data_IF_393538427986
#
_entry.id   IF_393538427986
#
_cell.length_a   1.000
_cell.length_b   1.000
_cell.length_c   1.000
_cell.angle_alpha   90.00
_cell.angle_beta   90.00
_cell.angle_gamma   90.00
#
_symmetry.space_group_name_H-M   'P 1'
#
loop_
_entity.id
_entity.type
_entity.pdbx_description
1 polymer ?
#
# COMPACT_ATOMS: atom_id res chain seq x y z
N UNK A 1 20.79 4.71 -3.86
CA UNK A 1 20.69 6.08 -2.99
C UNK A 1 19.85 6.46 -3.08
N UNK A 2 18.10 6.67 -4.26
CA UNK A 2 17.21 6.54 -4.62
C UNK A 2 16.54 5.73 -3.85
N UNK A 3 16.58 4.05 -4.32
CA UNK A 3 15.88 2.97 -3.42
C UNK A 3 15.61 3.78 -1.42
N UNK A 4 16.94 4.00 -1.05
CA UNK A 4 16.82 3.87 0.38
C UNK A 4 16.67 5.28 0.73
N UNK A 5 15.99 5.77 -0.04
CA UNK A 5 15.22 7.37 0.33
C UNK A 5 13.88 6.73 0.12
N UNK A 6 13.06 6.39 -0.95
CA UNK A 6 12.18 6.04 -1.53
C UNK A 6 11.94 4.82 -0.09
N UNK A 7 12.65 3.73 0.16
CA UNK A 7 12.13 2.94 1.38
C UNK A 7 11.87 3.54 2.82
N UNK A 8 12.98 4.83 2.89
CA UNK A 8 12.08 6.00 4.13
C UNK A 8 10.98 6.89 4.03
N UNK A 9 10.90 7.05 3.20
CA UNK A 9 9.48 7.72 2.49
C UNK A 9 8.55 6.51 2.90
N UNK A 10 8.69 5.56 2.01
CA UNK A 10 7.32 4.61 2.52
C UNK A 10 7.05 4.39 3.88
N UNK A 11 8.03 3.98 4.53
CA UNK A 11 8.01 3.55 5.88
C UNK A 11 7.36 4.66 6.84
N UNK A 12 7.74 6.35 6.59
CA UNK A 12 7.85 7.27 7.48
C UNK A 12 5.86 7.29 6.66
N UNK A 13 5.30 7.50 5.71
CA UNK A 13 4.12 7.42 4.99
C UNK A 13 3.34 6.21 6.21
N UNK A 14 3.30 5.49 6.11
CA UNK A 14 3.16 3.98 6.71
C UNK A 14 2.88 4.26 8.16
N UNK A 15 3.80 4.64 9.27
CA UNK A 15 4.07 5.03 10.44
C UNK A 15 2.81 6.03 10.34
N UNK A 16 2.82 7.39 10.01
CA UNK A 16 1.80 8.21 10.16
C UNK A 16 0.41 7.48 9.57
N UNK A 17 -0.17 6.76 8.88
CA UNK A 17 -1.21 6.07 8.88
C UNK A 17 -1.71 5.09 9.92
N UNK A 18 -0.65 4.29 10.40
CA UNK A 18 -1.01 3.80 11.82
C UNK A 18 -1.19 4.42 12.94
N UNK A 19 0.08 5.51 13.09
CA UNK A 19 -0.43 6.12 13.87
C UNK A 19 -1.65 6.68 14.11
N UNK A 20 -2.16 7.62 13.15
CA UNK A 20 -3.62 7.57 13.01
C UNK A 20 -4.74 6.59 13.13
N UNK A 21 -4.54 5.67 12.97
CA UNK A 21 -5.75 4.43 13.04
C UNK A 21 -5.65 4.07 14.42
N UNK A 22 -4.22 4.17 14.95
CA UNK A 22 -4.54 3.65 16.17
C UNK A 22 -5.22 4.45 17.11
N UNK A 23 -5.22 6.07 16.87
CA UNK A 23 -6.30 6.94 17.59
C UNK A 23 -7.43 6.60 17.53
N UNK A 24 -7.70 6.56 16.30
CA UNK A 24 -8.69 6.41 15.85
C UNK A 24 -9.71 5.37 16.55
N UNK A 25 -9.07 4.55 16.18
CA UNK A 25 -9.53 2.80 16.95
C UNK A 25 -9.85 2.88 18.46
N UNK A 26 -9.24 3.79 18.93
CA UNK A 26 -9.61 3.65 20.53
C UNK A 26 -10.79 4.55 20.38
N UNK A 27 -11.72 5.59 19.84
CA UNK A 27 -12.88 5.85 19.51
C UNK A 27 -13.92 4.84 18.67
N UNK A 28 -13.18 4.36 17.98
CA UNK A 28 -14.15 3.54 16.98
C UNK A 28 -13.40 1.85 17.08
N UNK A 29 -13.87 1.01 17.80
CA UNK A 29 -13.10 0.15 17.76
C UNK A 29 -13.21 -1.08 16.19
N UNK A 30 -14.18 -1.37 15.97
CA UNK A 30 -14.85 -1.25 14.43
C UNK A 30 -14.23 -1.07 13.17
N UNK A 31 -13.11 0.04 12.88
CA UNK A 31 -12.56 0.80 12.32
C UNK A 31 -11.85 -0.42 11.39
N UNK A 32 -11.75 0.09 10.19
CA UNK A 32 -10.55 -0.53 9.46
C UNK A 32 -9.89 0.38 8.64
N UNK A 33 -8.76 0.45 8.67
CA UNK A 33 -7.64 1.32 8.08
C UNK A 33 -7.36 0.57 6.66
N UNK A 34 -7.52 0.61 5.12
CA UNK A 34 -6.93 0.07 3.96
C UNK A 34 -5.77 1.23 3.65
N UNK A 35 -4.69 0.78 3.60
CA UNK A 35 -3.88 1.34 2.78
C UNK A 35 -3.30 0.91 1.61
N UNK A 36 -2.85 1.20 0.90
CA UNK A 36 -2.40 1.15 -0.92
C UNK A 36 -1.48 2.15 -1.06
N UNK A 37 0.26 1.43 -1.38
CA UNK A 37 1.43 2.00 -2.05
C UNK A 37 1.84 1.57 -3.23
N UNK A 38 2.80 2.73 -4.40
CA UNK A 38 2.56 1.93 -5.59
C UNK A 38 3.65 2.84 -6.38
N UNK A 39 4.86 2.87 -6.76
CA UNK A 39 5.70 3.06 -7.52
C UNK A 39 4.79 3.70 -8.86
N UNK A 40 4.98 5.28 -9.21
CA UNK A 40 4.47 6.01 -10.23
C UNK A 40 5.17 5.75 -11.20
N UNK A 41 5.00 6.39 -12.67
CA UNK A 41 6.21 6.41 -13.85
C UNK A 41 7.50 6.94 -13.66
N UNK A 42 7.24 8.03 -12.75
CA UNK A 42 8.44 9.32 -12.57
C UNK A 42 9.26 8.33 -11.22
N UNK A 43 8.95 7.33 -11.28
CA UNK A 43 9.66 6.14 -9.79
C UNK A 43 9.73 7.65 -8.74
N UNK A 44 8.59 8.06 -8.27
CA UNK A 44 8.12 8.14 -6.79
C UNK A 44 7.16 7.23 -6.23
N UNK A 45 7.24 7.21 -4.98
CA UNK A 45 6.25 7.07 -4.10
C UNK A 45 4.78 7.89 -4.35
N UNK A 46 3.41 6.61 -4.54
CA UNK A 46 2.37 6.99 -4.48
C UNK A 46 1.94 6.17 -3.54
N UNK A 47 0.82 6.97 -2.42
CA UNK A 47 0.32 6.40 -1.41
C UNK A 47 -1.43 6.88 -1.45
N UNK A 48 -2.04 5.91 -0.63
CA UNK A 48 -3.45 6.30 -0.53
C UNK A 48 -4.04 5.60 0.66
N UNK A 49 -4.69 6.11 1.64
CA UNK A 49 -5.25 5.66 2.75
C UNK A 49 -6.67 6.19 3.31
N UNK A 50 -7.34 4.90 3.70
CA UNK A 50 -9.24 4.63 3.67
C UNK A 50 -9.58 4.38 4.42
N UNK A 51 -10.55 5.07 5.76
CA UNK A 51 -11.10 3.99 6.29
C UNK A 51 -12.64 3.90 6.79
N UNK A 52 -12.86 2.54 6.99
CA UNK A 52 -14.46 1.69 7.10
C UNK A 52 -14.87 1.24 8.44
N UNK A 53 -15.92 1.42 8.03
CA UNK A 53 -16.67 1.37 9.63
C UNK A 53 -17.03 -0.44 9.59
N UNK A 54 -16.70 -1.11 8.12
CA UNK A 54 -17.25 -2.62 8.21
C UNK A 54 -16.47 -2.85 7.35
N UNK A 55 -15.87 -4.15 7.94
CA UNK A 55 -14.70 -5.00 7.71
C UNK A 55 -14.78 -5.40 5.93
N UNK A 56 -15.99 -5.59 5.74
CA UNK A 56 -16.74 -6.93 4.91
C UNK A 56 -16.94 -5.37 3.59
N UNK A 57 -16.70 -3.86 3.50
CA UNK A 57 -16.87 -2.84 2.21
C UNK A 57 -15.30 -3.13 2.70
N UNK A 58 -14.33 -2.48 3.61
CA UNK A 58 -13.19 -2.57 3.76
C UNK A 58 -12.36 -3.74 2.47
N UNK A 59 -12.68 -4.70 3.39
CA UNK A 59 -12.32 -5.82 2.00
C UNK A 59 -12.31 -5.75 0.87
N UNK A 60 -13.95 -5.54 0.62
CA UNK A 60 -14.26 -4.97 -1.01
C UNK A 60 -13.37 -4.35 -1.61
N UNK A 61 -13.22 -3.13 -1.18
CA UNK A 61 -12.07 -1.95 -1.71
C UNK A 61 -11.09 -2.69 -1.24
N UNK A 62 -10.45 -3.38 -0.65
CA UNK A 62 -8.97 -3.46 -1.00
C UNK A 62 -8.87 -4.40 -2.41
N UNK A 63 -9.59 -5.31 -2.81
CA UNK A 63 -9.50 -5.97 -3.79
C UNK A 63 -10.04 -5.11 -5.15
N UNK A 64 -10.60 -4.39 -5.31
CA UNK A 64 -10.97 -3.37 -6.18
C UNK A 64 -9.65 -2.46 -6.16
N UNK A 65 -9.37 -1.69 -5.42
CA UNK A 65 -7.57 -1.38 -5.34
C UNK A 65 -6.50 -2.66 -6.21
N UNK A 66 -6.64 -3.49 -5.75
CA UNK A 66 -5.59 -4.85 -6.25
C UNK A 66 -6.03 -5.39 -7.62
N UNK A 67 -7.29 -5.18 -8.23
CA UNK A 67 -7.38 -5.59 -9.35
C UNK A 67 -7.19 -4.23 -10.61
N UNK A 68 -7.49 -3.06 -9.66
CA UNK A 68 -6.94 -1.84 -10.78
C UNK A 68 -5.68 -1.78 -10.99
N UNK A 69 -4.32 -2.00 -9.56
CA UNK A 69 -3.42 -2.30 -10.03
C UNK A 69 -2.74 -2.86 -10.59
N UNK A 70 -3.25 -4.08 -10.24
CA UNK A 70 -3.12 -5.58 -11.59
C UNK A 70 -3.32 -5.03 -12.89
N UNK A 71 -4.23 -4.75 -13.02
CA UNK A 71 -4.83 -3.99 -14.71
C UNK A 71 -4.00 -2.87 -15.18
N UNK A 72 -3.27 -2.40 -14.39
CA UNK A 72 -2.71 -1.00 -14.98
C UNK A 72 -1.02 -1.59 -14.95
N UNK A 73 -0.76 -3.34 -14.07
CA UNK A 73 0.49 -3.08 -13.97
C UNK A 73 0.78 -4.52 -15.38
N UNK A 74 0.05 -4.68 -16.19
CA UNK A 74 0.68 -5.79 -16.89
C UNK A 74 1.66 -6.52 -17.20
N UNK A 75 2.44 -5.05 -17.13
CA UNK A 75 4.22 -5.55 -17.96
C UNK A 75 4.89 -6.19 -16.51
N UNK A 76 4.16 -5.72 -15.00
CA UNK A 76 4.99 -6.28 -13.92
C UNK A 76 6.05 -5.12 -13.62
N UNK A 77 6.13 -3.86 -14.14
CA UNK A 77 6.66 -2.65 -14.02
C UNK A 77 6.27 -1.75 -13.26
N UNK A 78 4.87 -1.70 -12.48
CA UNK A 78 4.32 -1.16 -11.53
C UNK A 78 4.22 -1.43 -10.22
N UNK A 79 4.90 -1.86 -9.34
CA UNK A 79 5.25 -2.28 -8.42
C UNK A 79 4.05 -1.76 -7.59
N UNK A 80 3.05 -2.46 -6.55
CA UNK A 80 2.52 -1.87 -5.50
C UNK A 80 2.18 -3.03 -4.08
N UNK A 81 1.73 -2.31 -3.07
CA UNK A 81 1.01 -3.30 -1.93
C UNK A 81 -0.15 -2.42 -1.12
N UNK A 82 -1.11 -3.53 -0.65
CA UNK A 82 -1.90 -3.05 -0.15
C UNK A 82 -2.04 -3.55 1.66
N UNK A 83 -2.46 -2.93 2.10
CA UNK A 83 -2.81 -3.55 3.68
C UNK A 83 -3.89 -2.98 4.10
N UNK A 84 -4.53 -4.03 5.15
CA UNK A 84 -5.95 -4.47 5.37
C UNK A 84 -5.34 -4.45 6.91
N UNK A 85 -5.62 -3.26 8.26
CA UNK A 85 -4.98 -3.02 9.44
C UNK A 85 -3.51 -3.34 9.27
N UNK A 86 -2.57 -2.68 8.75
CA UNK A 86 -1.51 -3.19 8.15
C UNK A 86 -1.05 -4.57 8.42
N UNK A 87 -1.71 -5.29 8.17
CA UNK A 87 -1.77 -6.97 7.48
C UNK A 87 -1.78 -6.71 6.07
N UNK A 88 -0.74 -7.26 5.19
CA UNK A 88 -0.47 -7.66 3.52
C UNK A 88 -1.48 -8.14 2.78
N UNK A 89 -1.94 -7.82 2.28
CA UNK A 89 -3.30 -8.30 1.40
C UNK A 89 -2.95 -9.66 0.43
N UNK A 90 -2.90 -10.84 -0.01
CA UNK A 90 -2.71 -11.68 -0.82
C UNK A 90 -2.51 -11.42 -1.94
N UNK A 91 -2.45 -9.91 -2.39
CA UNK A 91 -2.46 -9.75 -3.84
C UNK A 91 -0.33 -9.53 -4.30
N UNK A 92 -0.04 -10.06 -4.66
CA UNK A 92 1.05 -10.23 -5.27
C UNK A 92 1.99 -8.84 -6.09
N UNK A 93 2.16 -7.53 -5.44
CA UNK A 93 2.45 -6.14 -6.04
C UNK A 93 4.16 -5.52 -6.38
N UNK A 94 4.86 -6.96 -5.47
CA UNK A 94 6.35 -6.73 -5.47
C UNK A 94 6.62 -5.53 -4.88
N UNK A 95 6.62 -4.43 -4.69
CA UNK A 95 6.66 -3.23 -3.83
C UNK A 95 8.00 -3.58 -2.63
N UNK A 96 7.77 -4.31 -2.09
CA UNK A 96 8.99 -4.69 -1.01
C UNK A 96 9.68 -5.59 -1.20
N UNK A 97 10.16 -6.14 -2.45
CA UNK A 97 11.20 -6.74 -3.48
C UNK A 97 11.86 -5.69 -4.20
N UNK A 98 11.10 -4.52 -4.67
CA UNK A 98 11.53 -3.65 -5.36
C UNK A 98 12.54 -2.59 -4.17
N UNK A 99 11.68 -2.29 -3.41
CA UNK A 99 12.21 -1.39 -2.31
C UNK A 99 13.75 -1.78 -1.62
N UNK A 100 13.82 -2.93 -1.47
CA UNK A 100 15.06 -3.92 -0.91
C UNK A 100 16.33 -4.58 -2.49
N UNK A 101 15.35 -3.60 -3.65
CA UNK A 101 16.63 -4.00 -4.89
C UNK A 101 16.52 -5.33 -5.70
N UNK A 102 15.84 -6.17 -4.96
CA UNK A 102 15.36 -7.54 -5.14
C UNK A 102 14.54 -7.82 -6.57
N UNK A 103 13.92 -6.71 -6.82
CA UNK A 103 13.06 -6.48 -7.87
C UNK A 103 13.86 -5.12 -8.86
N UNK A 104 14.02 -5.60 -10.02
CA UNK A 104 13.82 -4.72 -11.11
C UNK A 104 13.13 -3.99 -12.11
N UNK A 105 12.41 -3.24 -12.02
CA UNK A 105 11.76 -2.55 -13.19
C UNK A 105 12.29 -2.65 -14.36
N UNK A 106 11.76 -3.16 -15.58
CA UNK A 106 12.34 -3.32 -16.68
C UNK A 106 12.00 -2.23 -17.19
N UNK A 107 12.95 -1.19 -18.00
CA UNK A 107 12.92 -0.31 -18.70
C UNK A 107 13.25 -0.63 -20.30
#
# INVERSE_FOLDING_TARGET
MRLSTLNKEFKLVRQEAMDMFVKLSQVDPNLVLIEEYWITSDETMGNRCAFFESYTQAEEYAYMLAANRASQNQNGEKPFIIYVNGKETKVDGKLKQYLKGEFELKR
#
